data_IF_240673824245
#
_entry.id   IF_240673824245
#
_cell.length_a   1.000
_cell.length_b   1.000
_cell.length_c   1.000
_cell.angle_alpha   90.00
_cell.angle_beta   90.00
_cell.angle_gamma   90.00
#
_symmetry.space_group_name_H-M   'P 1'
#
loop_
_entity.id
_entity.type
_entity.pdbx_description
1 polymer ?
#
# COMPACT_ATOMS: atom_id res chain seq x y z
N UNK A 1 -3.32 -35.21 -30.87
CA UNK A 1 -3.30 -34.67 -29.56
C UNK A 1 -3.59 -32.70 -29.86
N UNK A 2 -4.54 -32.80 -29.32
CA UNK A 2 -5.31 -31.19 -29.68
C UNK A 2 -4.27 -30.53 -28.88
N UNK A 3 -3.62 -29.10 -29.47
CA UNK A 3 -2.63 -28.41 -29.13
C UNK A 3 -3.16 -27.17 -28.37
N UNK A 4 -3.41 -28.07 -26.67
CA UNK A 4 -4.23 -27.14 -25.52
C UNK A 4 -3.10 -25.40 -24.98
N UNK A 5 -2.20 -25.64 -25.91
CA UNK A 5 -1.40 -24.01 -26.02
C UNK A 5 -1.96 -22.83 -25.23
N UNK A 6 -3.35 -22.80 -26.10
CA UNK A 6 -4.18 -21.71 -25.94
C UNK A 6 -4.43 -21.78 -24.94
N UNK A 7 -5.20 -22.52 -24.05
CA UNK A 7 -5.81 -22.92 -23.04
C UNK A 7 -4.42 -22.77 -21.66
N UNK A 8 -3.43 -23.05 -21.82
CA UNK A 8 -2.38 -22.66 -20.89
C UNK A 8 -2.06 -21.25 -20.98
N UNK A 9 -1.98 -20.28 -22.21
CA UNK A 9 -1.52 -19.17 -22.10
C UNK A 9 -3.19 -18.52 -21.22
N UNK A 10 -4.33 -18.74 -21.88
CA UNK A 10 -5.33 -18.02 -21.32
C UNK A 10 -5.24 -18.37 -19.69
N UNK A 11 -4.69 -19.34 -19.38
CA UNK A 11 -5.04 -19.97 -18.14
C UNK A 11 -4.15 -18.94 -17.00
N UNK A 12 -2.63 -18.58 -17.35
CA UNK A 12 -1.54 -17.90 -17.21
C UNK A 12 -1.92 -16.74 -17.06
N UNK A 13 -2.92 -15.59 -18.15
CA UNK A 13 -3.13 -14.75 -17.65
C UNK A 13 -4.49 -14.23 -16.93
N UNK A 14 -5.02 -15.24 -16.81
CA UNK A 14 -6.11 -15.45 -15.64
C UNK A 14 -5.23 -15.20 -13.99
N UNK A 15 -4.78 -16.10 -13.73
CA UNK A 15 -4.04 -15.95 -12.99
C UNK A 15 -3.27 -14.85 -12.65
N UNK A 16 -2.19 -14.58 -13.49
CA UNK A 16 -1.69 -13.04 -13.52
C UNK A 16 -2.19 -11.76 -12.68
N UNK A 17 -3.23 -11.96 -13.34
CA UNK A 17 -4.38 -10.95 -13.12
C UNK A 17 -5.10 -11.27 -11.67
N UNK A 18 -5.76 -12.10 -11.26
CA UNK A 18 -5.75 -12.73 -10.21
C UNK A 18 -5.12 -12.47 -9.15
N UNK A 19 -3.58 -12.58 -9.07
CA UNK A 19 -2.66 -12.08 -8.59
C UNK A 19 -2.35 -10.88 -8.18
N UNK A 20 -2.63 -10.20 -9.36
CA UNK A 20 -2.90 -8.35 -9.48
C UNK A 20 -4.15 -7.69 -8.54
N UNK A 21 -5.12 -8.18 -8.90
CA UNK A 21 -6.16 -8.27 -8.40
C UNK A 21 -6.29 -8.12 -6.85
N UNK A 22 -5.88 -9.53 -6.29
CA UNK A 22 -5.39 -9.77 -4.88
C UNK A 22 -4.49 -8.97 -4.27
N UNK A 23 -3.47 -8.36 -5.06
CA UNK A 23 -2.26 -7.19 -4.72
C UNK A 23 -2.77 -5.80 -4.68
N UNK A 24 -4.00 -5.66 -5.43
CA UNK A 24 -4.69 -4.24 -5.96
C UNK A 24 -5.77 -4.20 -4.76
N UNK A 25 -6.37 -5.24 -4.47
CA UNK A 25 -7.37 -4.84 -3.11
C UNK A 25 -7.41 -5.70 -2.21
N UNK A 26 -6.31 -6.41 -1.67
CA UNK A 26 -5.40 -7.45 -0.58
C UNK A 26 -5.99 -6.34 0.47
N UNK A 27 -6.09 -6.83 1.88
CA UNK A 27 -6.97 -6.33 2.50
C UNK A 27 -5.36 -5.33 3.81
N UNK A 28 -4.60 -5.15 2.98
CA UNK A 28 -3.61 -4.28 3.33
C UNK A 28 -2.91 -2.99 2.68
N UNK A 29 -3.66 -2.14 2.97
CA UNK A 29 -3.23 -0.79 2.65
C UNK A 29 -3.07 0.15 3.47
N UNK A 30 -1.45 0.25 3.32
CA UNK A 30 -0.94 1.43 4.36
C UNK A 30 -1.37 2.66 3.25
N UNK A 31 -1.90 3.73 4.32
CA UNK A 31 -2.45 5.00 3.99
C UNK A 31 -1.57 5.47 3.50
N UNK A 32 -0.69 6.14 2.80
CA UNK A 32 -0.28 7.34 2.37
C UNK A 32 -0.87 8.38 1.85
N UNK A 33 -0.51 9.30 2.26
CA UNK A 33 -1.37 10.95 1.80
C UNK A 33 0.01 11.93 2.33
N UNK A 34 -0.24 13.13 1.60
CA UNK A 34 0.16 14.34 1.64
C UNK A 34 -1.12 15.49 2.17
N UNK A 35 -0.65 15.92 3.05
CA UNK A 35 -1.79 16.61 3.72
C UNK A 35 -0.91 17.91 3.62
N UNK A 36 -1.26 19.46 3.41
CA UNK A 36 -1.05 20.79 3.03
C UNK A 36 -1.03 21.13 4.51
N UNK A 37 -0.14 21.17 5.57
CA UNK A 37 -0.05 22.10 6.68
C UNK A 37 0.13 23.80 6.85
N UNK A 38 -0.84 24.98 6.60
CA UNK A 38 -0.22 25.76 6.09
C UNK A 38 0.43 25.76 5.20
N UNK A 39 1.97 26.51 5.01
CA UNK A 39 2.85 26.74 3.60
C UNK A 39 3.24 25.44 3.53
N UNK A 40 3.23 23.97 4.68
CA UNK A 40 4.08 22.70 4.72
C UNK A 40 3.86 21.80 3.91
N UNK A 41 4.01 21.28 3.00
CA UNK A 41 3.56 20.18 2.34
C UNK A 41 4.09 18.57 3.57
N UNK A 42 3.18 17.82 4.62
CA UNK A 42 3.63 16.68 4.96
C UNK A 42 2.90 15.65 4.66
N UNK A 43 4.07 14.56 4.35
CA UNK A 43 3.81 13.63 3.69
C UNK A 43 3.62 12.32 4.92
N UNK A 44 3.16 11.78 4.92
CA UNK A 44 2.55 10.73 6.19
C UNK A 44 2.49 9.40 5.51
N UNK A 45 2.54 8.28 6.30
CA UNK A 45 2.23 6.83 6.09
C UNK A 45 2.26 6.01 7.33
N UNK A 46 0.73 5.82 7.57
CA UNK A 46 -0.19 5.25 8.42
C UNK A 46 0.24 3.50 8.04
N UNK A 47 1.00 3.09 8.81
CA UNK A 47 1.05 1.40 8.88
C UNK A 47 0.06 0.89 9.39
N UNK A 48 -0.97 -0.67 8.58
CA UNK A 48 -2.20 -0.52 9.41
C UNK A 48 -1.81 -1.11 10.42
N UNK A 49 -0.95 -1.68 11.04
CA UNK A 49 -0.84 -2.58 12.18
C UNK A 49 0.34 -2.68 13.01
N UNK A 50 0.27 -1.92 14.44
CA UNK A 50 1.77 -2.14 14.84
C UNK A 50 1.85 -3.57 15.58
N UNK A 51 2.89 -3.94 15.90
CA UNK A 51 3.04 -5.21 16.23
C UNK A 51 3.94 -5.00 18.12
N UNK A 52 3.38 -5.75 19.11
CA UNK A 52 3.97 -4.94 20.00
C UNK A 52 2.94 -5.05 21.58
N UNK A 53 3.91 -5.09 22.39
CA UNK A 53 3.11 -4.81 24.07
C UNK A 53 2.95 -2.79 23.54
N UNK A 54 3.82 -2.22 22.94
CA UNK A 54 3.90 -1.22 22.64
C UNK A 54 3.08 -0.28 22.52
N UNK A 55 2.91 1.13 21.89
CA UNK A 55 1.95 2.20 21.19
C UNK A 55 2.56 2.02 20.09
N UNK A 56 1.81 2.59 18.65
CA UNK A 56 2.12 2.65 17.62
C UNK A 56 3.03 4.04 17.62
N UNK A 57 4.41 4.40 17.59
CA UNK A 57 4.69 5.46 17.23
C UNK A 57 4.75 6.63 15.66
N UNK A 58 3.61 7.28 15.79
CA UNK A 58 3.85 8.12 14.38
C UNK A 58 4.34 9.16 14.50
N UNK A 59 5.65 9.37 13.59
CA UNK A 59 6.63 10.49 13.42
C UNK A 59 6.06 10.67 12.29
N UNK A 60 6.13 12.26 12.71
CA UNK A 60 5.63 13.35 11.56
C UNK A 60 6.96 14.30 11.45
N UNK A 61 7.79 14.19 10.55
CA UNK A 61 8.90 15.08 10.31
C UNK A 61 8.24 16.23 9.92
N UNK A 62 8.05 17.31 10.70
CA UNK A 62 7.67 18.61 10.30
C UNK A 62 9.07 19.46 10.40
N UNK A 63 9.39 20.62 9.49
CA UNK A 63 10.69 21.33 9.19
C UNK A 63 10.55 22.39 10.26
N UNK A 64 9.13 22.87 10.85
CA UNK A 64 9.13 24.36 11.53
C UNK A 64 8.87 23.83 12.97
N UNK A 65 10.27 24.32 13.46
CA UNK A 65 10.60 24.00 14.98
C UNK A 65 9.24 25.15 16.07
N UNK A 66 8.50 25.44 15.51
CA UNK A 66 7.39 26.34 16.45
C UNK A 66 5.99 25.62 16.79
N UNK A 67 5.89 24.36 16.37
CA UNK A 67 5.04 23.70 16.84
C UNK A 67 5.03 23.01 17.72
N UNK A 68 4.35 23.10 19.29
CA UNK A 68 4.28 22.79 20.63
C UNK A 68 3.22 21.75 21.34
#
# INVERSE_FOLDING_TARGET
MKNNKTLWIIALVITLASAIYQYATGPTYPIRGKTALGSNTVEYKLKRSHGGETDHEVKVTIADTTVT
#
